data_IF_523457102570
#
_entry.id   IF_523457102570
#
_cell.length_a   1.000
_cell.length_b   1.000
_cell.length_c   1.000
_cell.angle_alpha   90.00
_cell.angle_beta   90.00
_cell.angle_gamma   90.00
#
_symmetry.space_group_name_H-M   'P 1'
#
loop_
_entity.id
_entity.type
_entity.pdbx_description
1 polymer ?
#
# COMPACT_ATOMS: atom_id res chain seq x y z
N UNK A 1 -7.72 17.56 3.14
CA UNK A 1 -8.15 16.25 2.20
C UNK A 1 -7.33 15.85 1.37
N UNK A 2 -8.21 14.53 1.87
CA UNK A 2 -7.59 13.03 0.83
C UNK A 2 -8.04 12.98 -0.18
N UNK A 3 -6.84 13.16 -1.52
CA UNK A 3 -7.21 13.03 -2.61
C UNK A 3 -7.79 11.19 -2.94
N UNK A 4 -8.33 11.12 -3.51
CA UNK A 4 -8.69 9.28 -3.97
C UNK A 4 -7.28 8.86 -4.47
N UNK A 5 -6.79 7.81 -4.36
CA UNK A 5 -5.70 6.88 -4.86
C UNK A 5 -4.37 7.61 -3.45
N UNK A 6 -4.60 7.98 -2.83
CA UNK A 6 -3.47 8.49 -2.20
C UNK A 6 -3.32 7.50 -0.70
N UNK A 7 -2.14 6.72 -0.44
CA UNK A 7 -2.17 5.54 0.72
C UNK A 7 -0.69 6.67 1.40
N UNK A 8 -1.04 6.54 2.92
CA UNK A 8 -0.23 7.21 3.93
C UNK A 8 0.41 6.11 5.21
N UNK A 9 1.12 6.43 5.35
CA UNK A 9 2.28 5.89 6.37
C UNK A 9 3.21 6.62 7.28
N UNK A 10 2.98 6.58 8.58
CA UNK A 10 3.36 7.45 9.31
C UNK A 10 3.93 7.28 11.01
N UNK A 11 4.87 7.48 11.50
CA UNK A 11 5.07 7.39 12.65
C UNK A 11 5.28 8.35 12.90
N UNK A 12 4.33 8.67 14.35
CA UNK A 12 4.02 9.79 14.76
C UNK A 12 5.39 10.73 15.27
N UNK A 13 4.95 12.08 14.92
CA UNK A 13 5.77 13.06 14.77
C UNK A 13 7.35 12.88 14.19
N UNK A 14 7.75 11.49 13.98
CA UNK A 14 8.92 11.66 13.27
C UNK A 14 9.14 11.62 11.60
N UNK A 15 8.10 10.70 10.92
CA UNK A 15 8.18 10.54 9.69
C UNK A 15 7.21 10.42 8.95
N UNK A 16 7.11 10.63 7.62
CA UNK A 16 5.69 10.17 7.23
C UNK A 16 6.10 9.46 5.62
N UNK A 17 5.67 8.83 4.84
CA UNK A 17 5.00 8.09 4.07
C UNK A 17 3.98 8.06 3.13
N UNK A 18 3.78 8.94 1.54
CA UNK A 18 2.78 8.76 1.06
C UNK A 18 3.49 8.08 -0.34
N UNK A 19 2.18 7.80 -0.92
CA UNK A 19 2.23 6.88 -2.46
C UNK A 19 0.99 7.40 -2.72
N UNK A 20 1.00 7.56 -4.53
CA UNK A 20 0.02 8.15 -4.81
C UNK A 20 0.30 8.67 -6.43
N UNK A 21 -0.77 8.73 -7.11
CA UNK A 21 -1.35 8.70 -8.46
C UNK A 21 -0.06 10.25 -9.04
N UNK A 22 1.30 9.82 -9.31
CA UNK A 22 1.63 11.69 -9.83
C UNK A 22 0.69 12.34 -11.16
N UNK A 23 0.54 11.31 -11.68
CA UNK A 23 -0.10 11.67 -13.06
C UNK A 23 -1.31 12.37 -12.51
N UNK A 24 -2.30 11.91 -11.91
CA UNK A 24 -3.48 11.86 -11.64
C UNK A 24 -3.55 13.56 -10.90
N UNK A 25 -2.36 13.68 -9.44
CA UNK A 25 -2.19 14.89 -9.09
C UNK A 25 -1.78 16.01 -9.93
N UNK A 26 -1.04 15.81 -11.03
CA UNK A 26 -0.96 17.14 -11.55
C UNK A 26 -1.81 17.67 -12.19
N UNK A 27 -3.20 16.66 -12.53
CA UNK A 27 -4.43 17.71 -13.00
C UNK A 27 -5.21 18.26 -12.27
N UNK A 28 -4.67 18.22 -10.75
CA UNK A 28 -5.54 19.09 -9.90
C UNK A 28 -4.53 20.48 -9.28
N UNK A 29 -3.11 19.90 -9.47
CA UNK A 29 -2.31 20.91 -8.71
C UNK A 29 -0.83 20.49 -10.13
N UNK A 30 -1.03 21.37 -10.87
CA UNK A 30 -0.50 21.69 -12.53
C UNK A 30 0.59 22.87 -12.10
N UNK A 31 2.12 22.58 -12.67
CA UNK A 31 2.87 23.56 -12.24
C UNK A 31 2.41 24.83 -13.34
N UNK A 32 3.18 25.77 -13.05
CA UNK A 32 2.87 27.10 -14.37
C UNK A 32 3.04 27.43 -15.35
N UNK A 33 4.63 26.54 -15.50
CA UNK A 33 4.90 26.40 -16.81
C UNK A 33 4.33 25.09 -17.72
N UNK A 34 3.49 25.46 -18.38
CA UNK A 34 2.76 24.73 -19.44
C UNK A 34 3.68 23.56 -20.21
N UNK A 35 4.86 23.87 -21.16
CA UNK A 35 5.56 22.59 -21.22
C UNK A 35 6.34 21.56 -20.03
N UNK A 36 6.47 22.41 -19.23
CA UNK A 36 7.15 21.41 -17.75
C UNK A 36 6.15 20.41 -17.69
N UNK A 37 4.28 21.09 -17.75
CA UNK A 37 3.75 20.48 -17.19
C UNK A 37 3.69 19.33 -18.26
N UNK A 38 3.60 19.75 -19.45
CA UNK A 38 3.06 18.35 -20.44
C UNK A 38 4.27 17.25 -19.94
N UNK A 39 5.23 17.81 -19.78
CA UNK A 39 6.59 16.84 -19.95
C UNK A 39 6.47 15.80 -18.66
N UNK A 40 6.10 16.41 -17.29
CA UNK A 40 5.76 15.85 -16.05
C UNK A 40 4.76 15.08 -15.82
N UNK A 41 3.89 15.02 -17.45
CA UNK A 41 2.41 14.87 -17.38
C UNK A 41 2.80 13.63 -17.90
N UNK A 42 3.47 13.41 -19.23
CA UNK A 42 3.86 12.00 -19.87
C UNK A 42 4.62 11.61 -19.27
N UNK A 43 6.15 12.39 -18.70
CA UNK A 43 6.59 10.85 -17.53
C UNK A 43 5.97 10.35 -16.68
N UNK A 44 5.24 10.56 -16.01
CA UNK A 44 4.32 10.28 -14.86
C UNK A 44 3.08 9.20 -15.20
N UNK A 45 3.05 9.08 -15.75
CA UNK A 45 1.59 7.99 -17.08
C UNK A 45 2.13 6.72 -16.56
N UNK A 46 1.40 5.60 -15.48
CA UNK A 46 1.68 4.62 -15.53
C UNK A 46 2.51 4.58 -13.93
N UNK A 47 3.22 5.52 -13.59
CA UNK A 47 3.85 5.79 -12.61
C UNK A 47 3.38 6.22 -11.24
N UNK A 48 3.32 5.39 -10.30
CA UNK A 48 3.50 5.81 -8.63
C UNK A 48 4.49 6.33 -7.69
N UNK A 49 4.38 7.56 -7.56
CA UNK A 49 5.12 8.39 -6.46
C UNK A 49 4.97 8.16 -5.19
N UNK A 50 6.16 7.66 -4.63
CA UNK A 50 6.23 7.31 -3.58
C UNK A 50 7.12 8.47 -2.56
N UNK A 51 6.68 9.14 -1.50
CA UNK A 51 7.26 10.08 -1.01
C UNK A 51 7.68 9.90 0.31
N UNK A 52 8.89 10.21 0.98
CA UNK A 52 9.06 10.58 2.17
C UNK A 52 9.40 11.73 2.76
N UNK A 53 8.44 11.94 3.57
CA UNK A 53 8.63 13.16 4.78
C UNK A 53 9.46 13.01 5.76
N UNK A 54 10.77 13.51 6.28
CA UNK A 54 11.11 13.41 7.27
C UNK A 54 10.91 14.72 8.05
N UNK A 55 10.45 14.90 9.39
CA UNK A 55 10.55 16.05 10.45
C UNK A 55 11.55 16.26 11.22
N UNK A 56 11.44 17.39 11.42
CA UNK A 56 12.84 18.05 12.96
C UNK A 56 13.53 16.98 13.84
N UNK A 57 12.68 16.00 14.60
CA UNK A 57 13.43 14.54 15.33
C UNK A 57 13.88 13.88 14.62
N UNK A 58 13.46 13.46 13.47
CA UNK A 58 14.72 12.31 13.25
C UNK A 58 15.59 13.66 11.73
N UNK A 59 15.67 14.56 11.64
CA UNK A 59 16.52 15.15 10.76
C UNK A 59 17.90 15.11 11.98
N UNK A 60 17.24 15.75 13.63
CA UNK A 60 18.38 15.91 14.06
C UNK A 60 19.35 14.76 14.70
N UNK A 61 18.53 13.72 14.79
CA UNK A 61 19.56 12.54 15.07
C UNK A 61 20.24 11.88 13.81
N UNK A 62 20.29 12.15 12.27
CA UNK A 62 20.56 11.49 11.70
C UNK A 62 21.86 12.91 10.98
N UNK A 63 22.36 13.31 11.01
CA UNK A 63 23.55 14.10 10.47
C UNK A 63 23.19 14.44 8.97
N UNK A 64 24.18 14.27 7.87
CA UNK A 64 24.09 14.48 6.57
C UNK A 64 23.25 13.44 5.60
N UNK A 65 22.49 14.20 4.78
CA UNK A 65 21.22 13.22 4.21
C UNK A 65 21.97 12.26 2.77
N UNK A 66 22.54 11.53 3.37
CA UNK A 66 23.37 10.56 1.91
C UNK A 66 22.53 9.37 1.59
N UNK A 67 21.97 10.09 0.24
CA UNK A 67 21.03 9.05 -0.35
C UNK A 67 21.93 8.08 -0.87
N UNK A 68 23.55 7.83 -0.54
CA UNK A 68 24.06 6.39 -1.23
C UNK A 68 24.87 6.06 -0.30
N UNK A 69 24.91 6.44 1.06
CA UNK A 69 26.09 5.38 2.09
C UNK A 69 27.11 4.57 1.60
N UNK A 70 26.16 3.82 1.10
CA UNK A 70 27.34 2.42 0.50
C UNK A 70 26.46 2.20 -0.89
N UNK A 71 26.29 2.99 -1.87
CA UNK A 71 26.33 3.01 -3.02
C UNK A 71 25.46 1.61 -3.33
N UNK A 72 24.13 0.96 -2.77
CA UNK A 72 23.90 -0.53 -3.46
C UNK A 72 22.23 0.08 -2.93
N UNK A 73 21.12 -0.04 -3.65
CA UNK A 73 19.59 0.50 -4.08
C UNK A 73 18.79 0.24 -2.90
N UNK A 74 19.19 -0.57 -1.83
CA UNK A 74 18.88 -0.95 -0.49
C UNK A 74 19.35 0.29 0.53
N UNK A 75 20.63 1.65 0.35
CA UNK A 75 20.86 1.98 1.14
C UNK A 75 19.65 3.45 0.83
N UNK A 76 19.46 3.68 -0.40
CA UNK A 76 18.67 4.94 -0.28
C UNK A 76 17.01 4.39 0.60
N UNK A 77 17.33 5.97 1.23
CA UNK A 77 16.72 6.75 2.56
C UNK A 77 15.21 6.52 2.42
N UNK A 78 14.63 6.09 1.43
CA UNK A 78 13.22 5.90 0.84
C UNK A 78 12.85 4.10 1.64
N UNK A 79 14.01 3.62 0.99
CA UNK A 79 13.76 1.80 1.42
C UNK A 79 14.31 2.03 3.06
N UNK A 80 14.55 2.17 3.54
CA UNK A 80 15.04 2.43 5.16
C UNK A 80 14.11 2.97 6.06
N UNK A 81 13.45 3.76 5.26
CA UNK A 81 11.92 3.85 5.83
C UNK A 81 10.69 3.33 5.58
N UNK A 82 10.73 2.26 4.12
CA UNK A 82 10.09 1.58 3.40
C UNK A 82 9.65 0.27 4.81
N UNK A 83 11.28 -0.12 5.23
CA UNK A 83 11.08 -1.21 6.45
C UNK A 83 11.13 -1.25 7.09
N UNK A 84 11.28 0.35 7.71
CA UNK A 84 10.17 1.19 9.20
C UNK A 84 8.91 1.18 9.12
N UNK A 85 8.04 0.94 8.22
CA UNK A 85 7.05 0.16 7.84
C UNK A 85 6.52 -0.82 8.65
N UNK A 86 6.55 -0.76 10.06
CA UNK A 86 5.68 -1.96 11.02
C UNK A 86 4.45 -2.45 9.92
N UNK A 87 4.17 -3.17 9.14
CA UNK A 87 2.91 -3.76 9.07
C UNK A 87 2.42 -4.10 10.43
N UNK A 88 2.01 -3.03 11.21
CA UNK A 88 1.08 -3.04 12.14
C UNK A 88 -0.14 -3.95 11.93
N UNK A 89 -0.67 -5.27 12.00
CA UNK A 89 -2.19 -5.57 11.47
C UNK A 89 -2.56 -4.72 11.10
N UNK A 90 -2.61 -4.55 9.78
CA UNK A 90 -3.33 -3.62 8.98
C UNK A 90 -5.01 -4.05 9.98
N UNK A 91 -5.06 -2.72 10.84
CA UNK A 91 -6.24 -2.83 10.70
C UNK A 91 -7.02 -2.37 9.76
N UNK A 92 -7.50 -3.23 9.29
CA UNK A 92 -8.72 -3.46 8.09
C UNK A 92 -9.39 -2.06 7.97
N UNK A 93 -9.55 -0.95 7.50
CA UNK A 93 -10.24 -0.27 7.36
C UNK A 93 -11.48 -1.24 6.33
N UNK A 94 -12.28 -1.65 7.54
CA UNK A 94 -13.31 -2.70 7.10
C UNK A 94 -14.54 -1.38 6.29
N UNK A 95 -13.80 -1.31 4.95
CA UNK A 95 -14.60 -0.87 4.02
C UNK A 95 -16.16 -1.97 3.89
N UNK A 96 -16.78 -1.02 4.86
CA UNK A 96 -18.73 -1.66 5.06
C UNK A 96 -19.01 -1.42 3.94
N UNK A 97 -18.76 -2.21 2.64
CA UNK A 97 -19.25 -2.92 1.82
C UNK A 97 -19.67 -3.93 2.49
N UNK A 98 -20.59 -4.33 2.85
CA UNK A 98 -21.31 -5.26 3.47
C UNK A 98 -20.98 -6.64 2.45
N UNK A 99 -19.78 -7.22 2.80
CA UNK A 99 -19.30 -8.37 2.65
C UNK A 99 -20.89 -9.56 3.07
N UNK A 100 -21.79 -9.32 2.34
CA UNK A 100 -23.06 -10.74 2.51
C UNK A 100 -22.21 -12.12 2.25
N UNK A 101 -21.46 -12.02 3.36
CA UNK A 101 -20.70 -13.53 3.02
C UNK A 101 -21.04 -14.46 4.58
N UNK A 102 -21.43 -15.36 4.24
CA UNK A 102 -21.62 -16.32 5.18
C UNK A 102 -20.23 -16.32 6.45
N UNK A 103 -20.46 -16.08 7.46
CA UNK A 103 -19.47 -16.02 8.53
C UNK A 103 -18.14 -17.05 8.38
N UNK A 104 -18.70 -18.52 8.45
CA UNK A 104 -17.66 -19.61 7.68
C UNK A 104 -16.66 -19.03 6.22
N UNK A 105 -17.15 -18.28 5.74
CA UNK A 105 -16.76 -17.95 4.62
C UNK A 105 -15.92 -16.62 5.06
N UNK A 106 -15.94 -15.72 5.59
CA UNK A 106 -15.85 -14.40 5.87
C UNK A 106 -14.42 -14.88 6.78
N UNK A 107 -14.37 -15.65 7.60
CA UNK A 107 -13.60 -16.10 8.48
C UNK A 107 -12.09 -16.85 7.97
N UNK A 108 -12.07 -17.52 6.39
CA UNK A 108 -11.15 -17.88 5.46
C UNK A 108 -11.20 -16.84 5.12
N UNK A 109 -11.60 -15.70 4.15
CA UNK A 109 -11.09 -14.52 4.02
C UNK A 109 -10.61 -13.52 4.73
N UNK A 110 -10.52 -13.43 5.30
CA UNK A 110 -10.32 -13.18 6.84
C UNK A 110 -8.84 -13.37 7.41
N UNK A 111 -8.71 -14.67 6.99
CA UNK A 111 -7.11 -15.31 7.27
C UNK A 111 -6.14 -15.48 5.99
N UNK A 112 -6.43 -15.33 4.90
CA UNK A 112 -6.30 -15.08 3.36
C UNK A 112 -5.77 -13.12 3.49
N UNK A 113 -6.84 -12.52 4.04
CA UNK A 113 -6.23 -11.11 3.64
C UNK A 113 -5.06 -10.80 5.10
N UNK A 114 -4.97 -11.55 5.50
CA UNK A 114 -4.02 -11.53 7.14
C UNK A 114 -2.42 -12.42 6.27
N UNK A 115 -2.61 -12.99 5.02
CA UNK A 115 -1.55 -13.18 4.56
C UNK A 115 -1.33 -14.47 4.73
N UNK A 116 -2.09 -15.19 5.28
CA UNK A 116 -2.01 -16.95 5.74
C UNK A 116 -2.30 -17.68 4.24
N UNK A 117 -1.55 -18.84 4.13
CA UNK A 117 -2.10 -19.24 2.75
C UNK A 117 -3.53 -20.10 3.47
N UNK A 118 -4.45 -20.59 2.91
CA UNK A 118 -5.96 -20.69 3.16
C UNK A 118 -5.96 -21.84 2.10
N UNK A 119 -5.46 -22.52 1.16
CA UNK A 119 -5.26 -23.57 0.01
C UNK A 119 -5.07 -24.79 0.78
N UNK A 120 -5.94 -26.07 0.13
CA UNK A 120 -6.31 -27.27 0.66
C UNK A 120 -4.82 -27.34 1.50
N UNK A 121 -3.53 -27.46 0.94
CA UNK A 121 -2.23 -27.42 1.61
C UNK A 121 -2.53 -27.02 3.15
N UNK A 122 -2.69 -26.22 3.64
CA UNK A 122 -2.89 -25.31 4.69
C UNK A 122 -3.91 -26.48 5.77
N UNK A 123 -4.14 -26.84 5.35
CA UNK A 123 -5.20 -27.26 5.97
C UNK A 123 -6.40 -27.05 6.75
N UNK A 124 -6.77 -25.62 6.65
CA UNK A 124 -7.61 -24.79 7.53
C UNK A 124 -9.24 -25.25 6.79
N UNK A 125 -9.32 -25.91 5.58
CA UNK A 125 -10.37 -26.39 4.73
C UNK A 125 -10.01 -27.41 4.09
N UNK A 126 -11.01 -28.70 4.18
CA UNK A 126 -11.00 -29.53 3.31
C UNK A 126 -11.22 -29.14 1.71
N UNK A 127 -10.78 -29.64 1.19
CA UNK A 127 -10.66 -29.36 -0.60
C UNK A 127 -11.90 -28.97 -1.23
N UNK A 128 -12.77 -29.65 -0.75
CA UNK A 128 -14.14 -29.47 -1.66
C UNK A 128 -15.02 -28.05 -0.96
N UNK A 129 -14.59 -27.91 -0.01
CA UNK A 129 -14.95 -26.53 1.50
C UNK A 129 -14.01 -25.64 0.85
N UNK A 130 -12.68 -25.53 0.27
CA UNK A 130 -12.51 -24.79 0.04
C UNK A 130 -12.35 -23.80 -1.25
N UNK A 131 -12.91 -24.29 -2.25
CA UNK A 131 -13.39 -24.48 -3.75
C UNK A 131 -14.83 -23.78 -3.75
N UNK A 132 -15.56 -24.45 -2.71
CA UNK A 132 -16.66 -23.65 -2.57
C UNK A 132 -16.53 -22.48 -2.03
N UNK A 133 -15.86 -21.79 -0.58
CA UNK A 133 -15.79 -20.72 -0.26
C UNK A 133 -14.85 -19.72 -1.46
N UNK A 134 -13.93 -19.96 -2.24
CA UNK A 134 -13.42 -19.22 -3.33
C UNK A 134 -14.50 -18.74 -4.41
N UNK A 135 -14.98 -20.18 -4.93
CA UNK A 135 -16.01 -19.15 -5.62
C UNK A 135 -17.42 -18.29 -5.05
N UNK A 136 -17.27 -18.32 -3.95
CA UNK A 136 -18.56 -17.02 -3.02
C UNK A 136 -17.47 -16.01 -2.67
N UNK A 137 -16.47 -16.08 -2.49
CA UNK A 137 -15.44 -14.84 -2.15
C UNK A 137 -15.20 -14.48 -3.39
N UNK A 138 -14.95 -15.32 -4.51
CA UNK A 138 -14.76 -14.16 -5.79
C UNK A 138 -15.83 -14.00 -6.51
N UNK A 139 -17.39 -14.13 -6.45
CA UNK A 139 -18.20 -13.72 -6.45
C UNK A 139 -18.86 -12.31 -5.65
N UNK A 140 -18.87 -12.38 -4.51
CA UNK A 140 -18.52 -10.99 -3.88
C UNK A 140 -17.48 -9.99 -3.49
N UNK A 141 -16.47 -10.21 -4.07
CA UNK A 141 -15.46 -9.11 -3.85
C UNK A 141 -14.49 -9.31 -5.14
N UNK A 142 -14.68 -10.48 -6.22
CA UNK A 142 -14.30 -9.85 -7.51
C UNK A 142 -12.89 -10.38 -6.99
N UNK A 143 -12.19 -10.95 -5.38
CA UNK A 143 -10.72 -11.56 -5.62
C UNK A 143 -10.68 -13.24 -5.25
N UNK A 144 -9.48 -13.52 -6.07
CA UNK A 144 -9.59 -14.84 -5.92
C UNK A 144 -8.34 -15.18 -4.87
N UNK A 145 -8.87 -16.29 -3.88
CA UNK A 145 -7.78 -16.87 -2.53
C UNK A 145 -7.13 -17.92 -3.26
N UNK A 146 -6.82 -18.03 -4.24
CA UNK A 146 -6.10 -19.24 -5.15
C UNK A 146 -4.82 -19.06 -4.66
#
# INVERSE_FOLDING_TARGET
>A
MTGPGTVYWQAKQHWKIRAYCKYCELDIHPPSDELMFKRLKEYSEGLLRIEVELHRPELKDRGTLDENESGTPDDLIIWRYFNKIEVGVMKRDADKGKLTLRPPVKAIYELWLAGYDVTPVSGYCKRATFYRYRKQIKEATGQDIS
#
